data_IF_696438581265
#
_entry.id   IF_696438581265
#
_cell.length_a   1.000
_cell.length_b   1.000
_cell.length_c   1.000
_cell.angle_alpha   90.00
_cell.angle_beta   90.00
_cell.angle_gamma   90.00
#
_symmetry.space_group_name_H-M   'P 1'
#
loop_
_entity.id
_entity.type
_entity.pdbx_description
1 polymer ?
#
# COMPACT_ATOMS: atom_id res chain seq x y z
N UNK A 1 20.89 37.60 31.88
CA UNK A 1 19.20 36.16 32.44
C UNK A 1 18.68 35.71 31.36
N UNK A 2 19.11 34.49 30.23
CA UNK A 2 18.29 33.70 29.51
C UNK A 2 17.79 32.29 31.02
N UNK A 3 16.57 32.41 30.27
CA UNK A 3 15.46 31.31 30.71
C UNK A 3 15.51 30.33 29.92
N UNK A 4 15.91 29.36 30.55
CA UNK A 4 16.18 27.89 29.75
C UNK A 4 14.55 27.78 29.51
N UNK A 5 14.00 27.24 28.06
CA UNK A 5 12.79 26.79 27.91
C UNK A 5 12.78 25.21 27.81
N UNK A 6 13.33 24.49 28.78
CA UNK A 6 13.05 23.18 28.89
C UNK A 6 11.61 22.65 29.20
N UNK A 7 10.47 22.73 28.26
CA UNK A 7 9.09 22.25 28.20
C UNK A 7 8.93 21.28 26.76
N UNK A 8 8.99 20.40 27.35
CA UNK A 8 8.36 19.55 25.86
C UNK A 8 9.15 18.50 24.80
N UNK A 9 10.07 18.27 25.78
CA UNK A 9 11.28 17.26 24.66
C UNK A 9 10.57 15.40 25.07
N UNK A 10 9.53 15.38 25.76
CA UNK A 10 9.91 14.59 27.09
C UNK A 10 8.55 13.32 26.05
N UNK A 11 8.18 13.31 25.12
CA UNK A 11 7.04 12.67 24.91
C UNK A 11 7.60 11.92 23.36
N UNK A 12 8.05 12.51 22.18
CA UNK A 12 8.45 11.71 21.22
C UNK A 12 8.54 10.39 20.96
N UNK A 13 9.72 10.32 21.64
CA UNK A 13 10.57 9.05 21.75
C UNK A 13 9.70 8.21 22.72
N UNK A 14 9.65 8.03 23.78
CA UNK A 14 8.62 7.14 24.29
C UNK A 14 7.48 6.83 23.44
N UNK A 15 6.84 8.10 22.68
CA UNK A 15 5.33 7.51 21.55
C UNK A 15 5.98 6.29 20.46
N UNK A 16 7.32 6.97 19.83
CA UNK A 16 7.52 5.70 19.33
C UNK A 16 7.66 4.66 19.82
N UNK A 17 8.33 3.75 21.21
CA UNK A 17 8.56 2.59 21.08
C UNK A 17 6.66 2.10 21.42
N UNK A 18 5.85 2.85 21.51
CA UNK A 18 4.88 2.40 22.07
C UNK A 18 4.23 2.64 20.89
N UNK A 19 4.48 3.28 19.52
CA UNK A 19 3.64 2.75 18.41
C UNK A 19 4.40 1.84 17.40
N UNK A 20 5.82 1.44 17.75
CA UNK A 20 5.87 0.20 17.93
C UNK A 20 5.62 -1.15 17.84
N UNK A 21 5.30 -0.98 19.46
CA UNK A 21 4.35 -2.04 19.75
C UNK A 21 2.89 -1.96 19.28
N UNK A 22 2.22 -1.15 19.48
CA UNK A 22 1.11 -0.71 18.98
C UNK A 22 1.05 -1.65 17.53
N UNK A 23 2.24 -1.34 16.31
CA UNK A 23 2.70 -1.50 15.19
C UNK A 23 2.41 -3.35 14.95
N UNK A 24 2.88 -3.58 16.12
CA UNK A 24 3.04 -5.57 16.42
C UNK A 24 1.68 -5.89 16.56
N UNK A 25 0.75 -4.84 17.21
CA UNK A 25 -0.34 -5.51 17.14
C UNK A 25 -1.95 -5.36 16.04
N UNK A 26 -1.32 -4.36 15.42
CA UNK A 26 -1.76 -4.89 13.87
C UNK A 26 -1.65 -5.66 13.41
N UNK A 27 -0.15 -6.24 12.90
CA UNK A 27 0.03 -7.57 12.22
C UNK A 27 -0.50 -8.64 13.05
N UNK A 28 -0.14 -8.69 14.43
CA UNK A 28 -1.07 -9.46 14.98
C UNK A 28 -2.86 -9.72 14.45
N UNK A 29 -3.26 -8.66 14.65
CA UNK A 29 -4.74 -8.97 14.50
C UNK A 29 -4.81 -9.08 13.16
N UNK A 30 -3.79 -8.52 12.03
CA UNK A 30 -4.45 -9.06 10.51
C UNK A 30 -4.21 -10.91 10.53
N UNK A 31 -2.79 -11.79 11.14
CA UNK A 31 -3.02 -12.97 11.50
C UNK A 31 -4.03 -13.65 11.91
N UNK A 32 -4.21 -12.98 12.64
CA UNK A 32 -5.46 -13.53 13.56
C UNK A 32 -6.64 -13.49 12.97
N UNK A 33 -7.58 -13.06 12.53
CA UNK A 33 -8.07 -12.40 11.24
C UNK A 33 -8.15 -13.91 10.40
N UNK A 34 -7.02 -13.63 9.55
CA UNK A 34 -6.54 -15.13 8.98
C UNK A 34 -6.98 -16.08 8.99
N UNK A 35 -6.00 -16.26 10.70
CA UNK A 35 -6.43 -17.32 11.17
C UNK A 35 -7.84 -18.19 11.43
N UNK A 36 -8.72 -17.10 12.27
CA UNK A 36 -9.97 -17.60 12.77
C UNK A 36 -10.95 -17.87 10.89
N UNK A 37 -10.26 -17.10 9.94
CA UNK A 37 -10.79 -17.55 8.47
C UNK A 37 -10.68 -18.51 7.80
N UNK A 38 -9.19 -19.14 8.06
CA UNK A 38 -8.90 -20.34 8.00
C UNK A 38 -9.62 -21.39 8.74
N UNK A 39 -9.76 -21.55 9.83
CA UNK A 39 -10.62 -22.55 10.79
C UNK A 39 -11.75 -22.78 10.14
N UNK A 40 -12.58 -21.61 9.98
CA UNK A 40 -13.65 -21.29 9.63
C UNK A 40 -13.93 -22.30 8.38
N UNK A 41 -13.00 -21.66 6.90
CA UNK A 41 -13.11 -22.82 5.86
C UNK A 41 -12.82 -23.62 6.31
N UNK A 42 -11.59 -24.12 6.84
CA UNK A 42 -10.65 -25.09 6.17
C UNK A 42 -11.23 -26.45 7.19
N UNK A 43 -11.11 -25.97 8.81
CA UNK A 43 -11.40 -27.44 9.81
C UNK A 43 -12.89 -27.43 9.89
N UNK A 44 -13.71 -26.03 10.00
CA UNK A 44 -15.20 -26.36 10.35
C UNK A 44 -15.98 -27.04 8.64
N UNK A 45 -15.81 -26.11 7.97
CA UNK A 45 -16.78 -25.98 6.75
C UNK A 45 -16.48 -27.02 5.56
N UNK A 46 -15.30 -26.80 5.30
CA UNK A 46 -14.66 -27.73 4.30
C UNK A 46 -13.82 -29.10 4.20
N UNK A 47 -13.27 -28.57 5.52
CA UNK A 47 -12.46 -30.53 5.78
C UNK A 47 -12.97 -31.52 6.05
N UNK A 48 -13.70 -31.29 7.00
CA UNK A 48 -15.48 -32.98 7.10
C UNK A 48 -15.81 -33.38 5.86
N UNK A 49 -16.66 -32.58 4.97
CA UNK A 49 -16.57 -33.67 3.97
C UNK A 49 -15.42 -33.94 2.59
N UNK A 50 -14.03 -33.91 3.00
CA UNK A 50 -13.48 -34.76 2.23
C UNK A 50 -13.27 -36.11 2.82
N UNK A 51 -13.47 -36.67 3.88
CA UNK A 51 -13.84 -37.87 4.10
C UNK A 51 -15.12 -38.38 3.91
N UNK A 52 -15.62 -37.71 3.71
CA UNK A 52 -17.79 -38.44 3.49
C UNK A 52 -17.10 -39.08 1.47
N UNK A 53 -16.00 -38.93 0.98
CA UNK A 53 -16.37 -38.82 -0.46
C UNK A 53 -17.15 -38.08 -1.23
N UNK A 54 -17.08 -38.87 -2.62
CA UNK A 54 -18.51 -38.40 -3.30
C UNK A 54 -18.46 -36.50 -4.43
N UNK A 55 -19.05 -36.03 -4.24
CA UNK A 55 -19.33 -34.86 -5.21
C UNK A 55 -18.85 -33.87 -4.16
N UNK A 56 -19.19 -34.16 -2.82
CA UNK A 56 -19.13 -33.01 -1.68
C UNK A 56 -17.68 -32.62 -1.46
N UNK A 57 -16.89 -33.91 -1.55
CA UNK A 57 -15.52 -34.15 -1.55
C UNK A 57 -14.77 -33.64 -2.67
N UNK A 58 -15.19 -33.51 -3.71
CA UNK A 58 -14.30 -32.77 -4.98
C UNK A 58 -14.99 -31.28 -4.90
N UNK A 59 -15.93 -30.97 -4.42
CA UNK A 59 -16.15 -29.66 -4.37
C UNK A 59 -15.54 -28.45 -3.48
N UNK A 60 -15.01 -29.32 -2.22
CA UNK A 60 -14.80 -29.61 -0.90
C UNK A 60 -12.56 -28.71 -1.44
N UNK A 61 -12.21 -29.78 -2.21
CA UNK A 61 -10.69 -30.10 -2.92
C UNK A 61 -11.05 -28.70 -3.51
N UNK A 62 -12.04 -28.35 -4.54
CA UNK A 62 -11.61 -27.14 -5.47
C UNK A 62 -11.54 -25.78 -4.80
N UNK A 63 -12.53 -25.91 -3.39
CA UNK A 63 -12.75 -24.51 -2.94
C UNK A 63 -11.56 -24.68 -2.14
N UNK A 64 -10.78 -25.33 -1.38
CA UNK A 64 -9.68 -25.74 -0.38
C UNK A 64 -8.26 -25.57 -0.98
N UNK A 65 -8.20 -25.88 -2.81
CA UNK A 65 -7.35 -25.54 -3.40
C UNK A 65 -7.09 -24.28 -3.93
N UNK A 66 -7.91 -23.92 -4.31
CA UNK A 66 -8.14 -22.46 -4.48
C UNK A 66 -7.89 -21.36 -3.40
N UNK A 67 -8.88 -21.44 -2.24
CA UNK A 67 -8.40 -20.89 -1.37
C UNK A 67 -6.90 -20.63 -0.47
N UNK A 68 -6.02 -22.08 -0.43
CA UNK A 68 -4.60 -22.04 -0.32
C UNK A 68 -3.80 -21.69 -1.13
N UNK A 69 -4.24 -21.30 -2.39
CA UNK A 69 -3.50 -20.88 -3.86
C UNK A 69 -3.80 -18.89 -3.40
N UNK A 70 -4.83 -18.69 -2.96
CA UNK A 70 -5.28 -17.40 -2.80
C UNK A 70 -4.45 -16.42 -1.57
N UNK A 71 -4.67 -17.25 -0.43
CA UNK A 71 -4.03 -17.60 0.53
C UNK A 71 -2.72 -17.28 0.48
N UNK A 72 -1.72 -17.98 0.11
CA UNK A 72 -0.34 -18.16 -0.32
C UNK A 72 0.15 -16.51 -1.12
N UNK A 73 -0.60 -16.02 -1.98
CA UNK A 73 -0.26 -14.84 -2.61
C UNK A 73 -0.32 -13.76 -1.86
N UNK A 74 -2.06 -14.17 -0.99
CA UNK A 74 -1.97 -12.57 -0.17
C UNK A 74 -1.35 -12.59 1.00
N UNK A 75 -0.73 -13.72 1.86
CA UNK A 75 0.35 -13.66 2.49
C UNK A 75 1.80 -13.32 1.92
N UNK A 76 2.24 -13.70 0.93
CA UNK A 76 3.39 -13.09 -0.04
C UNK A 76 3.05 -11.68 0.17
N UNK A 77 2.29 -11.52 -0.74
CA UNK A 77 1.84 -9.80 -0.86
C UNK A 77 2.24 -9.07 0.60
N UNK A 78 1.33 -9.51 1.49
CA UNK A 78 1.46 -8.94 2.39
C UNK A 78 2.55 -8.98 3.43
N UNK A 79 3.31 -9.65 3.03
CA UNK A 79 4.92 -9.41 3.94
C UNK A 79 5.28 -9.11 3.12
N UNK A 80 5.52 -8.93 1.89
CA UNK A 80 6.26 -7.91 0.97
C UNK A 80 5.85 -6.59 1.27
N UNK A 81 4.85 -5.92 1.24
CA UNK A 81 4.68 -4.50 1.48
C UNK A 81 4.97 -4.51 3.31
N UNK A 82 4.83 -5.27 3.89
CA UNK A 82 5.39 -5.00 5.32
C UNK A 82 6.72 -4.81 5.47
N UNK A 83 7.20 -5.85 5.17
CA UNK A 83 8.99 -6.28 5.30
C UNK A 83 9.74 -5.07 4.30
N UNK A 84 9.45 -4.84 3.33
CA UNK A 84 10.03 -3.73 1.96
C UNK A 84 10.14 -2.43 2.41
N UNK A 85 11.40 -1.66 2.40
CA UNK A 85 11.43 -0.07 2.76
C UNK A 85 10.67 0.33 2.02
N UNK A 86 10.05 1.29 2.11
CA UNK A 86 9.15 1.85 1.07
C UNK A 86 9.60 3.00 0.12
N UNK A 87 11.06 3.24 0.34
CA UNK A 87 12.32 4.27 -0.23
C UNK A 87 12.38 5.55 0.26
N UNK A 88 13.76 5.35 0.71
CA UNK A 88 14.19 6.85 1.40
C UNK A 88 14.76 7.39 0.00
N UNK A 89 15.14 8.82 0.78
CA UNK A 89 15.55 9.29 -0.28
C UNK A 89 17.30 9.53 0.03
N UNK A 90 18.12 9.38 -0.91
CA UNK A 90 19.56 8.39 -0.58
C UNK A 90 20.31 9.90 0.36
N UNK A 91 21.19 9.25 0.49
CA UNK A 91 22.22 9.91 1.26
C UNK A 91 22.85 11.25 0.41
N UNK A 92 22.88 12.51 0.56
CA UNK A 92 23.20 13.20 -0.58
C UNK A 92 22.98 13.36 -1.48
N UNK A 93 21.84 12.98 -1.72
CA UNK A 93 20.98 13.46 -3.08
C UNK A 93 20.94 14.67 -3.23
N UNK A 94 21.15 15.21 -4.82
CA UNK A 94 20.99 16.76 -4.99
C UNK A 94 20.00 16.60 -6.35
N UNK A 95 19.26 17.73 -6.32
CA UNK A 95 18.66 17.66 -7.90
C UNK A 95 20.06 17.89 -8.51
N UNK A 96 19.84 17.44 -9.85
CA UNK A 96 20.11 17.60 -11.18
C UNK A 96 20.06 18.85 -11.41
N UNK A 97 21.50 19.92 -11.71
CA UNK A 97 21.36 21.20 -11.60
C UNK A 97 21.54 20.85 -13.23
N UNK A 98 20.84 21.86 -14.12
CA UNK A 98 21.41 22.11 -15.89
C UNK A 98 22.39 23.53 -15.70
N UNK A 99 23.57 22.92 -16.18
CA UNK A 99 24.93 23.76 -16.33
C UNK A 99 24.35 24.73 -17.26
N UNK A 100 23.70 24.36 -18.33
CA UNK A 100 23.24 25.02 -19.37
C UNK A 100 22.63 26.47 -19.04
N UNK A 101 21.82 26.57 -18.27
CA UNK A 101 20.62 27.38 -17.96
C UNK A 101 21.05 28.76 -17.45
N UNK A 102 22.59 28.22 -16.58
CA UNK A 102 22.94 29.79 -16.00
C UNK A 102 22.42 29.79 -14.41
N UNK A 103 22.05 29.02 -13.89
CA UNK A 103 21.28 29.17 -12.74
C UNK A 103 22.49 29.36 -11.48
N UNK A 104 22.84 30.04 -11.04
CA UNK A 104 23.87 30.10 -10.17
C UNK A 104 23.92 29.12 -8.88
N UNK A 105 24.65 28.37 -8.28
CA UNK A 105 24.91 27.62 -7.52
C UNK A 105 23.97 28.48 -5.98
N UNK A 106 22.82 27.06 -5.67
CA UNK A 106 22.20 27.20 -4.30
C UNK A 106 23.30 27.43 -2.94
N UNK A 107 24.81 27.31 -2.96
CA UNK A 107 25.54 27.43 -1.90
C UNK A 107 25.44 28.82 -1.35
N UNK A 108 24.89 29.84 -1.28
CA UNK A 108 24.81 30.70 -0.68
C UNK A 108 24.28 30.40 0.87
N UNK A 109 24.55 29.94 1.62
CA UNK A 109 24.28 29.99 3.19
C UNK A 109 24.04 31.30 3.52
N UNK A 110 23.03 31.99 3.47
CA UNK A 110 21.81 32.44 5.01
C UNK A 110 20.72 32.69 4.89
N UNK A 111 19.75 32.27 4.19
CA UNK A 111 18.31 32.70 4.18
C UNK A 111 17.38 31.45 3.89
N UNK A 112 17.58 30.75 4.98
CA UNK A 112 16.65 29.43 5.86
C UNK A 112 15.15 30.23 6.23
N UNK A 113 15.26 31.53 6.03
CA UNK A 113 14.39 32.32 6.61
C UNK A 113 12.82 32.76 6.11
N UNK A 114 12.67 32.80 4.49
CA UNK A 114 11.27 32.83 3.93
C UNK A 114 11.46 32.18 2.67
N UNK A 115 11.05 30.86 2.49
CA UNK A 115 10.76 30.05 1.00
C UNK A 115 9.22 29.75 1.57
N UNK A 116 8.20 30.67 1.09
CA UNK A 116 7.09 30.71 0.91
C UNK A 116 7.42 30.25 -0.94
N UNK A 117 7.00 29.36 -1.34
CA UNK A 117 7.05 29.13 -2.56
C UNK A 117 6.81 30.65 -3.12
N UNK A 118 7.96 30.81 -3.86
CA UNK A 118 7.96 31.76 -4.88
C UNK A 118 7.54 30.82 -6.08
N UNK A 119 7.10 32.02 -6.84
CA UNK A 119 5.87 31.09 -8.35
C UNK A 119 7.26 31.57 -9.08
N UNK A 120 8.39 32.22 -8.90
CA UNK A 120 8.99 32.53 -9.94
C UNK A 120 10.47 30.99 -10.26
N UNK A 121 10.12 30.20 -9.42
CA UNK A 121 11.24 29.10 -9.41
C UNK A 121 10.52 27.89 -8.67
N UNK A 122 9.93 26.86 -9.40
CA UNK A 122 8.93 25.74 -9.02
C UNK A 122 9.75 24.69 -8.80
N UNK A 123 10.98 24.71 -8.72
CA UNK A 123 12.11 23.43 -9.10
C UNK A 123 12.81 22.56 -8.44
N UNK A 124 12.86 22.84 -6.73
CA UNK A 124 13.69 22.47 -5.31
C UNK A 124 12.71 22.33 -4.43
N UNK A 125 12.00 21.42 -4.12
CA UNK A 125 11.48 21.30 -2.31
C UNK A 125 12.22 20.92 -1.48
N UNK A 126 12.56 21.20 -0.51
CA UNK A 126 13.05 21.18 0.93
C UNK A 126 12.57 20.46 2.10
N UNK A 127 13.34 19.82 2.98
CA UNK A 127 12.68 18.89 3.80
C UNK A 127 13.11 19.55 4.77
N UNK A 128 13.01 20.49 6.05
CA UNK A 128 13.26 21.35 7.29
C UNK A 128 13.27 19.83 8.26
N UNK A 129 12.58 18.99 8.45
CA UNK A 129 12.75 18.13 9.09
C UNK A 129 13.97 16.83 9.08
N UNK A 130 14.03 16.90 8.29
CA UNK A 130 15.12 15.87 7.60
C UNK A 130 16.43 16.46 6.97
N UNK A 131 16.36 17.64 6.80
CA UNK A 131 17.95 18.66 6.52
C UNK A 131 17.99 18.37 5.25
N UNK A 132 17.73 17.96 4.20
CA UNK A 132 17.59 17.55 3.11
C UNK A 132 16.64 17.87 1.78
N UNK A 133 17.32 18.54 0.69
CA UNK A 133 16.23 18.09 -0.34
C UNK A 133 15.28 17.01 -0.99
N UNK A 134 14.00 17.26 -1.27
CA UNK A 134 12.99 16.04 -1.98
C UNK A 134 13.09 16.20 -3.10
N UNK A 135 13.38 14.82 -2.97
CA UNK A 135 12.82 14.38 -5.14
C UNK A 135 11.77 14.40 -5.51
N UNK A 136 11.12 14.44 -6.58
CA UNK A 136 9.65 14.34 -7.35
C UNK A 136 8.99 13.61 -6.48
N UNK A 137 8.11 14.01 -6.18
CA UNK A 137 7.25 13.19 -5.75
C UNK A 137 7.11 12.36 -4.18
N UNK A 138 8.38 12.79 -3.41
CA UNK A 138 8.76 12.75 -2.25
C UNK A 138 7.84 13.67 -1.53
N UNK A 139 7.52 12.81 -0.20
CA UNK A 139 6.84 13.74 0.90
C UNK A 139 7.48 13.08 2.18
N UNK A 140 7.49 13.97 3.28
CA UNK A 140 7.61 13.09 5.08
C UNK A 140 6.69 12.79 4.91
N UNK A 141 7.15 11.51 5.90
CA UNK A 141 6.17 10.91 7.08
C UNK A 141 6.80 11.13 8.13
N UNK A 142 5.44 11.87 8.85
CA UNK A 142 6.13 12.13 10.30
C UNK A 142 5.66 10.77 11.27
N UNK A 143 5.38 9.72 11.35
CA UNK A 143 4.81 8.54 11.46
C UNK A 143 6.47 7.67 11.06
N UNK A 144 6.65 7.84 10.49
CA UNK A 144 8.28 7.32 9.65
C UNK A 144 9.37 7.84 10.40
N UNK A 145 9.19 8.91 10.60
CA UNK A 145 9.76 10.15 10.98
C UNK A 145 11.08 10.12 9.67
N UNK A 146 10.78 10.43 8.15
CA UNK A 146 11.49 10.66 7.40
C UNK A 146 10.95 10.77 5.95
N UNK A 147 11.51 11.35 5.23
CA UNK A 147 10.65 11.34 3.48
C UNK A 147 11.07 10.12 2.92
N UNK A 148 9.72 9.55 2.39
CA UNK A 148 9.25 8.69 1.19
C UNK A 148 9.01 8.64 -0.20
N UNK A 149 10.12 8.35 -0.90
CA UNK A 149 9.84 8.51 -2.20
C UNK A 149 8.37 8.26 -2.70
N UNK A 150 8.22 8.70 -3.95
CA UNK A 150 6.62 8.79 -4.40
C UNK A 150 5.41 8.12 -3.26
N UNK A 151 5.74 9.20 -1.96
CA UNK A 151 5.04 8.75 -1.27
C UNK A 151 3.31 8.62 -1.58
N UNK A 152 2.86 7.68 -0.87
CA UNK A 152 1.29 7.44 -1.36
C UNK A 152 0.37 7.84 0.40
N UNK A 153 0.71 7.17 1.39
CA UNK A 153 0.32 7.26 2.11
C UNK A 153 0.94 6.47 3.63
N UNK A 154 0.57 6.26 4.75
CA UNK A 154 1.34 5.61 5.95
C UNK A 154 -0.24 4.57 6.03
N UNK A 155 0.35 3.50 6.33
CA UNK A 155 -0.61 2.46 5.89
C UNK A 155 -0.41 1.86 7.40
N UNK A 156 -1.64 1.91 8.35
CA UNK A 156 -1.37 0.91 10.14
C UNK A 156 -1.04 -0.38 9.73
N UNK A 157 -2.65 -0.68 8.38
CA UNK A 157 -2.73 -2.13 8.89
C UNK A 157 -1.51 -3.05 8.37
N UNK A 158 -0.30 -2.20 7.84
CA UNK A 158 1.33 -2.74 7.50
C UNK A 158 1.77 -2.41 8.00
N UNK A 159 1.14 -1.56 9.07
CA UNK A 159 2.56 -0.78 10.04
C UNK A 159 4.00 -0.06 9.23
N UNK A 160 3.72 0.38 7.71
CA UNK A 160 5.14 0.67 7.03
C UNK A 160 4.49 1.97 5.92
N UNK A 161 5.06 2.58 5.52
CA UNK A 161 4.42 3.72 4.49
C UNK A 161 4.71 2.44 2.97
N UNK A 162 3.46 3.47 2.54
CA UNK A 162 3.50 2.72 0.97
C UNK A 162 3.51 3.98 0.26
N UNK A 163 5.20 3.55 -0.41
CA UNK A 163 5.88 4.51 -1.61
C UNK A 163 6.51 3.39 -2.35
N UNK A 164 7.41 4.36 -3.45
CA UNK A 164 7.61 3.73 -4.58
C UNK A 164 8.53 2.57 -5.00
N UNK A 165 8.42 2.00 -3.40
CA UNK A 165 9.92 0.97 -3.87
C UNK A 165 8.73 -0.96 -3.08
N UNK A 166 7.27 -0.09 -2.46
CA UNK A 166 6.35 -1.35 -2.24
C UNK A 166 4.83 -1.01 -2.37
N UNK A 167 4.79 0.11 -3.32
CA UNK A 167 3.42 0.15 -4.28
C UNK A 167 3.06 -0.84 -4.85
N UNK A 168 3.53 -1.63 -5.56
CA UNK A 168 2.94 -2.88 -6.32
C UNK A 168 2.69 -4.07 -5.20
N UNK A 169 3.48 -4.32 -4.22
CA UNK A 169 3.44 -5.03 -3.27
C UNK A 169 1.99 -4.58 -2.34
N UNK A 170 1.90 -3.49 -2.16
CA UNK A 170 0.52 -3.17 -1.47
C UNK A 170 -0.91 -3.15 -2.46
N UNK A 171 -0.54 -2.48 -4.00
CA UNK A 171 -1.75 -3.55 -4.52
C UNK A 171 -2.36 -4.59 -4.84
N UNK A 172 -1.20 -5.17 -4.94
CA UNK A 172 -1.15 -6.83 -4.98
C UNK A 172 -1.85 -7.79 -3.58
N UNK A 173 -1.79 -7.03 -2.27
CA UNK A 173 -2.00 -7.22 -1.44
C UNK A 173 -3.76 -6.99 -0.97
N UNK A 174 -3.86 -5.79 -1.76
CA UNK A 174 -5.27 -5.51 -2.17
C UNK A 174 -6.26 -6.42 -2.88
N UNK A 175 -5.71 -6.67 -3.89
CA UNK A 175 -6.45 -7.23 -5.05
C UNK A 175 -6.36 -9.04 -4.18
N UNK A 176 -5.46 -9.54 -3.78
CA UNK A 176 -5.59 -11.14 -2.89
C UNK A 176 -6.34 -10.78 -1.83
N UNK A 177 -6.55 -9.70 -1.41
CA UNK A 177 -7.60 -10.02 -0.21
C UNK A 177 -9.13 -9.82 -0.38
N UNK A 178 -8.90 -8.69 -1.64
CA UNK A 178 -10.72 -8.74 -1.95
C UNK A 178 -11.13 -10.33 -2.87
N UNK A 179 -9.83 -10.80 -3.48
CA UNK A 179 -10.50 -12.40 -4.10
C UNK A 179 -10.46 -13.00 -2.88
N UNK A 180 -9.82 -13.58 -1.70
CA UNK A 180 -9.47 -13.91 -1.07
C UNK A 180 -11.23 -14.23 -0.28
N UNK A 181 -11.22 -12.68 0.58
CA UNK A 181 -12.41 -12.44 1.10
C UNK A 181 -14.21 -12.76 0.33
N UNK A 182 -13.79 -12.17 -0.99
CA UNK A 182 -14.85 -12.93 -1.83
C UNK A 182 -15.21 -14.29 -1.76
N UNK A 183 -14.31 -14.75 -2.00
CA UNK A 183 -14.24 -16.16 -2.09
C UNK A 183 -14.87 -16.90 -0.64
N UNK A 184 -14.02 -16.67 0.23
CA UNK A 184 -14.58 -16.76 1.62
C UNK A 184 -15.93 -16.47 1.86
N UNK A 185 -16.23 -15.49 1.53
CA UNK A 185 -17.82 -15.10 1.46
C UNK A 185 -18.79 -15.68 0.57
N UNK A 186 -18.12 -16.07 -0.16
CA UNK A 186 -19.56 -17.01 -1.06
C UNK A 186 -19.45 -18.51 -1.01
N UNK A 187 -18.42 -19.06 -0.16
CA UNK A 187 -18.27 -19.96 0.01
C UNK A 187 -19.00 -20.68 1.56
N UNK A 188 -19.09 -19.73 2.15
CA UNK A 188 -19.99 -19.51 3.98
C UNK A 188 -21.45 -19.30 3.62
N UNK A 189 -21.76 -18.50 2.28
CA UNK A 189 -23.15 -18.21 2.23
C UNK A 189 -23.95 -18.84 2.63
N UNK A 190 -23.81 -20.31 1.87
CA UNK A 190 -24.92 -21.39 2.30
C UNK A 190 -25.62 -21.76 3.86
N UNK A 191 -23.86 -21.72 4.16
CA UNK A 191 -23.68 -22.03 6.00
C UNK A 191 -24.36 -21.13 6.57
N UNK A 192 -24.49 -19.52 6.30
CA UNK A 192 -24.72 -18.48 6.43
C UNK A 192 -26.50 -18.55 6.70
N UNK A 193 -26.68 -18.64 5.27
CA UNK A 193 -28.36 -19.02 5.23
C UNK A 193 -29.24 -20.15 5.95
N UNK A 194 -28.29 -21.25 6.29
CA UNK A 194 -28.68 -22.15 7.17
C UNK A 194 -29.07 -21.90 8.53
N UNK A 195 -27.82 -21.13 8.66
CA UNK A 195 -28.13 -20.65 10.32
C UNK A 195 -29.68 -19.77 10.50
N UNK A 196 -30.27 -18.92 10.02
CA UNK A 196 -31.56 -18.56 9.70
C UNK A 196 -32.88 -19.41 9.80
N UNK A 197 -32.77 -20.66 9.28
CA UNK A 197 -33.55 -21.97 8.85
C UNK A 197 -34.32 -22.35 10.23
N UNK A 198 -35.11 -22.77 10.40
CA UNK A 198 -35.60 -23.44 11.46
C UNK A 198 -34.82 -24.76 11.48
N UNK A 199 -34.12 -25.51 10.89
CA UNK A 199 -33.84 -26.73 10.68
C UNK A 199 -32.72 -26.76 12.01
N UNK A 200 -32.03 -28.10 12.18
CA UNK A 200 -30.60 -28.40 13.18
C UNK A 200 -29.66 -28.48 12.00
N UNK A 201 -28.75 -27.10 12.54
CA UNK A 201 -27.55 -27.12 12.21
C UNK A 201 -26.70 -28.35 12.47
N UNK A 202 -25.59 -28.94 11.93
CA UNK A 202 -24.48 -29.50 12.99
C UNK A 202 -23.32 -29.26 13.00
N UNK A 203 -23.19 -29.20 13.81
CA UNK A 203 -21.82 -28.44 14.68
C UNK A 203 -22.25 -28.04 15.72
N UNK A 204 -20.86 -27.63 16.47
CA UNK A 204 -21.06 -26.95 18.10
C UNK A 204 -21.51 -26.00 17.99
N UNK A 205 -22.14 -25.06 19.42
CA UNK A 205 -22.62 -23.40 19.08
C UNK A 205 -20.86 -22.68 18.97
N UNK A 206 -19.31 -23.12 19.44
CA UNK A 206 -18.61 -23.01 18.76
C UNK A 206 -18.11 -22.44 17.33
N UNK A 207 -18.36 -23.66 16.81
CA UNK A 207 -18.03 -23.59 15.22
C UNK A 207 -19.19 -22.77 14.78
N UNK A 208 -20.13 -22.91 15.13
CA UNK A 208 -21.25 -21.78 14.38
C UNK A 208 -21.02 -20.56 14.84
N UNK A 209 -20.42 -20.24 15.75
CA UNK A 209 -20.35 -18.79 16.14
C UNK A 209 -18.90 -18.34 15.22
N UNK A 210 -17.91 -19.26 15.03
CA UNK A 210 -16.79 -18.70 14.06
C UNK A 210 -17.14 -18.69 12.70
N UNK A 211 -18.11 -19.78 12.03
CA UNK A 211 -18.77 -19.69 10.93
C UNK A 211 -19.32 -18.38 10.33
N UNK A 212 -20.61 -17.74 11.88
CA UNK A 212 -20.87 -16.65 10.99
C UNK A 212 -20.04 -15.14 11.54
N UNK A 213 -19.18 -15.39 12.51
CA UNK A 213 -18.28 -14.12 13.00
C UNK A 213 -17.18 -14.46 11.36
N UNK A 214 -16.46 -15.27 10.62
CA UNK A 214 -16.42 -15.14 9.17
C UNK A 214 -16.60 -15.01 8.27
N UNK A 215 -18.20 -15.28 8.12
CA UNK A 215 -18.77 -14.24 7.09
C UNK A 215 -18.87 -13.17 7.00
N UNK A 216 -19.67 -12.71 8.41
CA UNK A 216 -19.79 -11.19 8.31
C UNK A 216 -18.45 -10.51 8.40
N UNK A 217 -17.33 -10.74 8.68
CA UNK A 217 -16.20 -10.09 8.44
C UNK A 217 -15.66 -10.38 7.26
N UNK A 218 -15.40 -11.16 6.59
CA UNK A 218 -15.18 -11.40 5.08
C UNK A 218 -15.79 -10.34 4.39
N UNK A 219 -17.47 -10.72 4.71
CA UNK A 219 -18.40 -9.83 3.40
C UNK A 219 -17.90 -8.38 3.88
N UNK A 220 -17.43 -7.89 4.98
CA UNK A 220 -17.21 -6.62 5.22
C UNK A 220 -15.97 -6.08 4.86
N UNK A 221 -15.26 -6.98 4.69
CA UNK A 221 -13.53 -7.03 4.13
C UNK A 221 -13.72 -6.74 3.03
N UNK A 222 -14.58 -7.51 2.11
CA UNK A 222 -14.86 -7.52 0.71
C UNK A 222 -15.09 -6.37 0.08
N UNK A 223 -16.52 -6.33 0.47
CA UNK A 223 -16.97 -4.52 0.19
C UNK A 223 -15.70 -3.32 0.64
N UNK A 224 -15.40 -3.32 1.52
CA UNK A 224 -14.41 -1.65 1.90
C UNK A 224 -13.07 -2.01 1.11
N UNK A 225 -12.61 -3.37 0.61
CA UNK A 225 -11.30 -3.32 -0.36
C UNK A 225 -11.77 -3.30 -1.16
N UNK A 226 -12.99 -3.62 -1.98
CA UNK A 226 -13.03 -3.84 -3.43
C UNK A 226 -12.80 -1.84 -3.67
N UNK A 227 -13.69 -1.39 -2.69
CA UNK A 227 -13.97 0.61 -2.69
C UNK A 227 -12.91 1.33 -2.95
N UNK A 228 -11.66 0.69 -1.92
CA UNK A 228 -10.44 0.75 -1.55
C UNK A 228 -9.24 0.64 -3.32
N UNK A 229 -10.11 -1.04 -3.64
CA UNK A 229 -9.17 -1.14 -4.68
C UNK A 229 -9.37 -0.49 -6.01
N UNK A 230 -10.81 0.28 -6.06
CA UNK A 230 -11.02 0.92 -7.03
C UNK A 230 -10.76 2.28 -7.23
N UNK A 231 -10.37 2.47 -5.76
CA UNK A 231 -9.74 4.17 -5.68
C UNK A 231 -8.49 4.05 -6.17
N UNK A 232 -7.27 3.10 -5.81
CA UNK A 232 -6.20 2.95 -6.12
C UNK A 232 -6.09 2.49 -7.63
N UNK A 233 -6.92 1.34 -8.55
CA UNK A 233 -6.86 1.53 -9.84
C UNK A 233 -7.11 2.89 -10.76
N UNK A 234 -8.22 3.45 -10.21
CA UNK A 234 -7.97 5.10 -10.26
C UNK A 234 -6.44 5.93 -10.59
N UNK A 235 -6.37 5.97 -9.52
CA UNK A 235 -4.92 6.19 -9.57
C UNK A 235 -3.88 5.86 -10.09
N UNK A 236 -3.64 4.70 -10.08
CA UNK A 236 -2.57 4.21 -11.01
C UNK A 236 -2.66 4.32 -12.50
N UNK A 237 -4.57 4.65 -12.99
CA UNK A 237 -4.46 4.99 -14.58
C UNK A 237 -4.25 5.81 -14.61
N UNK A 238 -4.47 7.08 -13.72
CA UNK A 238 -3.62 8.86 -13.72
C UNK A 238 -2.50 8.69 -13.50
N UNK A 239 -1.99 7.80 -13.00
CA UNK A 239 -0.40 7.81 -12.63
C UNK A 239 -0.35 8.94 -11.01
N UNK A 240 -1.29 9.34 -10.43
CA UNK A 240 -1.29 9.87 -8.87
C UNK A 240 -1.19 9.43 -7.92
N UNK A 241 -0.68 9.51 -6.46
CA UNK A 241 -0.47 9.24 -5.27
C UNK A 241 -1.87 9.48 -4.79
N UNK A 242 -2.04 8.82 -3.65
CA UNK A 242 -2.95 9.24 -2.84
C UNK A 242 -3.44 11.38 -2.66
N UNK A 243 -2.04 11.83 -2.07
CA UNK A 243 -1.27 13.14 -1.50
C UNK A 243 -1.70 13.42 -3.10
N UNK A 244 -1.13 13.18 -3.87
CA UNK A 244 -0.81 13.97 -5.44
C UNK A 244 -2.61 14.40 -5.93
N UNK A 245 -3.32 13.17 -5.71
CA UNK A 245 -4.90 13.18 -5.89
C UNK A 245 -5.83 14.51 -5.40
N UNK A 246 -5.39 14.50 -4.16
CA UNK A 246 -5.94 15.67 -3.18
C UNK A 246 -5.06 17.24 -3.63
N UNK A 247 -3.70 17.19 -4.14
CA UNK A 247 -3.34 18.02 -4.24
C UNK A 247 -3.76 18.74 -5.85
N UNK A 248 -4.03 17.81 -6.93
CA UNK A 248 -4.13 17.98 -7.90
C UNK A 248 -5.63 18.65 -8.24
N UNK A 249 -6.60 18.58 -7.40
CA UNK A 249 -7.99 19.86 -7.50
C UNK A 249 -7.33 20.84 -8.18
N UNK A 250 -6.42 21.41 -8.23
CA UNK A 250 -6.25 22.74 -8.66
C UNK A 250 -6.12 22.77 -10.40
N UNK A 251 -5.41 21.61 -11.02
CA UNK A 251 -4.71 21.21 -12.41
C UNK A 251 -5.56 20.17 -13.12
N UNK A 252 -5.86 20.52 -14.18
CA UNK A 252 -6.79 20.00 -15.26
C UNK A 252 -5.85 19.02 -16.06
N UNK A 253 -4.45 19.18 -16.32
CA UNK A 253 -3.18 18.89 -16.96
C UNK A 253 -1.93 18.02 -15.78
N UNK A 254 -1.72 16.72 -16.00
CA UNK A 254 -0.74 16.16 -15.00
C UNK A 254 0.28 15.43 -15.39
N UNK A 255 1.77 16.19 -15.35
CA UNK A 255 2.70 15.77 -15.91
C UNK A 255 3.10 14.25 -16.25
N UNK A 256 3.01 13.19 -14.94
CA UNK A 256 2.99 12.05 -14.93
C UNK A 256 2.14 11.55 -15.94
N UNK A 257 0.64 11.63 -15.83
CA UNK A 257 0.02 11.14 -16.89
C UNK A 257 0.54 10.65 -18.21
N UNK A 258 1.17 9.29 -18.61
CA UNK A 258 1.55 8.91 -20.11
C UNK A 258 0.45 7.84 -20.66
N UNK A 259 -0.89 8.17 -20.13
CA UNK A 259 -2.08 7.27 -20.29
C UNK A 259 -1.97 6.09 -19.91
N UNK A 260 -3.10 5.21 -19.71
CA UNK A 260 -3.24 4.29 -18.95
C UNK A 260 -2.22 3.09 -18.75
N UNK A 261 -1.76 2.59 -19.78
CA UNK A 261 -0.78 1.47 -20.16
C UNK A 261 0.42 1.73 -19.27
N UNK A 262 0.94 2.84 -19.55
CA UNK A 262 2.34 3.22 -19.76
C UNK A 262 2.74 3.62 -17.57
N UNK A 263 1.01 4.15 -17.72
CA UNK A 263 1.06 4.21 -16.10
C UNK A 263 1.13 2.94 -15.46
N UNK A 264 0.37 2.22 -15.64
CA UNK A 264 0.52 0.78 -15.38
C UNK A 264 1.70 0.23 -14.96
N UNK A 265 2.38 0.05 -16.20
CA UNK A 265 4.20 -0.36 -16.30
C UNK A 265 4.77 0.20 -15.20
N UNK A 266 4.77 1.63 -15.34
CA UNK A 266 5.16 2.40 -14.56
C UNK A 266 5.31 1.87 -12.47
N UNK A 267 4.10 1.12 -12.36
CA UNK A 267 4.40 0.67 -11.01
C UNK A 267 4.13 -0.98 -11.46
N UNK A 268 3.94 -1.89 -12.66
CA UNK A 268 4.19 -2.85 -12.04
C UNK A 268 5.11 -3.98 -13.07
N UNK A 269 5.65 -3.03 -13.95
CA UNK A 269 6.81 -3.58 -14.68
C UNK A 269 6.16 -3.62 -16.24
N UNK A 270 7.39 -4.19 -17.48
CA UNK A 270 6.63 -4.18 -18.74
C UNK A 270 6.39 -5.91 -18.97
N UNK A 271 7.11 -6.79 -18.22
CA UNK A 271 6.94 -8.17 -17.73
C UNK A 271 5.37 -8.45 -17.17
N UNK A 272 4.83 -9.13 -17.80
CA UNK A 272 3.57 -9.31 -17.75
C UNK A 272 3.65 -10.69 -16.89
N UNK A 273 4.39 -11.83 -16.73
CA UNK A 273 4.73 -12.80 -16.31
C UNK A 273 4.61 -12.25 -14.24
N UNK A 274 5.46 -11.27 -14.05
CA UNK A 274 5.87 -10.28 -13.08
C UNK A 274 4.14 -9.82 -12.42
N UNK A 275 3.24 -9.49 -13.60
CA UNK A 275 1.95 -8.31 -13.24
C UNK A 275 1.59 -8.64 -11.74
N UNK A 276 1.38 -10.42 -11.27
CA UNK A 276 0.40 -11.16 -10.79
C UNK A 276 1.49 -11.59 -9.16
N UNK A 277 2.54 -11.33 -9.29
CA UNK A 277 3.95 -11.82 -8.53
C UNK A 277 3.99 -10.25 -7.75
N UNK A 278 4.26 -10.52 -6.47
CA UNK A 278 4.71 -9.54 -5.58
C UNK A 278 6.78 -9.60 -6.02
N UNK A 279 6.86 -9.24 -7.27
CA UNK A 279 8.35 -9.68 -7.23
C UNK A 279 8.46 -8.50 -8.87
N UNK A 280 9.64 -8.38 -9.40
CA UNK A 280 9.99 -7.58 -10.93
C UNK A 280 10.89 -8.41 -11.68
N UNK A 281 10.79 -8.41 -12.77
CA UNK A 281 12.04 -8.99 -13.73
C UNK A 281 13.16 -8.22 -13.02
N UNK A 282 14.56 -8.56 -13.52
CA UNK A 282 15.81 -7.98 -13.34
C UNK A 282 16.17 -7.19 -14.21
N UNK A 283 15.15 -7.45 -15.32
CA UNK A 283 15.26 -6.17 -16.56
C UNK A 283 14.43 -5.20 -16.37
N UNK A 284 13.26 -5.32 -15.97
CA UNK A 284 12.46 -3.89 -15.54
C UNK A 284 13.35 -3.24 -14.05
N UNK A 285 13.78 -3.92 -13.50
CA UNK A 285 14.68 -3.33 -11.95
C UNK A 285 15.47 -2.30 -12.14
N UNK A 286 16.24 -2.59 -13.84
CA UNK A 286 17.14 -2.17 -13.43
C UNK A 286 17.36 -1.52 -15.20
N UNK A 287 16.31 -0.88 -15.73
CA UNK A 287 15.78 -0.38 -16.90
C UNK A 287 14.56 0.46 -16.53
N UNK A 288 14.19 0.62 -15.79
CA UNK A 288 12.69 1.70 -15.16
C UNK A 288 13.22 1.96 -13.85
N UNK A 289 13.52 3.54 -14.27
CA UNK A 289 13.90 4.42 -13.21
C UNK A 289 12.90 4.71 -12.26
N UNK A 290 11.65 4.67 -12.95
CA UNK A 290 10.19 5.00 -11.64
C UNK A 290 10.09 4.02 -10.85
N UNK A 291 10.90 2.54 -11.16
CA UNK A 291 10.62 1.81 -10.20
C UNK A 291 11.45 2.28 -8.44
N UNK A 292 12.45 2.66 -8.88
CA UNK A 292 13.67 3.27 -8.00
C UNK A 292 12.67 4.48 -7.15
N UNK A 293 12.27 5.01 -7.89
CA UNK A 293 11.60 6.44 -7.12
C UNK A 293 12.23 7.41 -6.75
N UNK A 294 13.03 7.72 -8.09
CA UNK A 294 13.90 8.70 -7.95
C UNK A 294 13.60 9.62 -9.53
N UNK A 295 13.13 9.46 -10.06
CA UNK A 295 12.97 9.70 -11.54
C UNK A 295 11.83 9.37 -12.10
N UNK A 296 10.98 10.36 -13.10
CA UNK A 296 9.82 9.62 -13.49
C UNK A 296 9.46 10.46 -14.76
N UNK A 297 9.34 9.63 -15.82
CA UNK A 297 9.08 10.15 -17.09
C UNK A 297 7.81 10.85 -16.87
N UNK A 298 8.05 12.31 -17.61
CA UNK A 298 6.96 13.57 -17.79
C UNK A 298 6.91 13.44 -18.96
N UNK A 299 5.53 14.35 -19.26
CA UNK A 299 5.00 15.12 -20.57
C UNK A 299 6.15 16.17 -20.89
N UNK A 300 7.23 16.28 -21.88
CA UNK A 300 7.73 17.69 -22.04
C UNK A 300 6.86 18.96 -22.20
N UNK A 301 6.06 18.72 -23.10
CA UNK A 301 5.23 19.92 -23.69
C UNK A 301 4.31 20.54 -22.50
N UNK A 302 4.41 20.24 -21.16
CA UNK A 302 3.81 20.20 -19.80
C UNK A 302 5.18 21.27 -19.12
N UNK A 303 6.28 20.64 -19.58
CA UNK A 303 7.45 21.49 -18.98
C UNK A 303 7.65 22.16 -19.04
N UNK A 304 7.67 22.79 -20.13
CA UNK A 304 7.23 24.06 -20.59
C UNK A 304 6.58 25.17 -20.83
N UNK A 305 4.84 24.85 -20.02
CA UNK A 305 4.48 25.63 -19.99
C UNK A 305 3.48 25.93 -18.59
N UNK A 306 4.78 26.20 -18.01
CA UNK A 306 4.39 26.09 -16.43
C UNK A 306 5.62 27.77 -16.65
N UNK A 307 5.58 28.75 -17.64
CA UNK A 307 6.19 30.20 -17.50
C UNK A 307 4.89 31.08 -17.28
#
# INVERSE_FOLDING_TARGET
MHRSGAVMAWNVFKFCTVLRGLGSIMIILVLGVVGVTYYSVVLTNYGPPLSAGGFDSFVAICVLVLFHALLAMLLWSYFSVVLTDPGGVPVNWRPAIDEERGETDPLSNSDYGALQSDPSNPRVRYCRKCNQFKPPRCHHCSVCGRCILKMDHHCVWVVNCVGALNYKYFLLFLFYTFLETTLVTLSLLPHFIAFFNDGEIPGTAGTLATTFLSFVLNLAFALSVLGFLIMHISLVSANTTTIEAYEKKTTPKWRYDLGRRKNFEQVFGTDKLHWFLPGYSDEDRRRMPSLQGLEYPSKPELDSEEF
#
